data_IF_000668131494
#
_entry.id   IF_000668131494
#
_cell.length_a   1.000
_cell.length_b   1.000
_cell.length_c   1.000
_cell.angle_alpha   90.00
_cell.angle_beta   90.00
_cell.angle_gamma   90.00
#
_symmetry.space_group_name_H-M   'P 1'
#
loop_
_entity.id
_entity.type
_entity.pdbx_description
1 polymer ?
#
# COMPACT_ATOMS: atom_id res chain seq x y z
N UNK A 1 1.98 -12.80 -6.21
CA UNK A 1 2.62 -12.72 -7.87
C UNK A 1 1.57 -12.07 -8.67
N UNK A 2 -0.15 -12.21 -8.60
CA UNK A 2 -1.48 -11.31 -9.21
C UNK A 2 -1.27 -10.12 -8.47
N UNK A 3 -1.25 -10.30 -7.54
CA UNK A 3 -1.82 -8.66 -6.69
C UNK A 3 -0.98 -7.72 -6.68
N UNK A 4 0.52 -8.14 -7.39
CA UNK A 4 1.43 -7.16 -7.46
C UNK A 4 1.35 -6.28 -8.95
N UNK A 5 1.14 -7.52 -9.94
CA UNK A 5 1.00 -6.60 -11.03
C UNK A 5 -0.19 -6.22 -11.31
N UNK A 6 -1.72 -6.52 -10.84
CA UNK A 6 -2.78 -5.48 -10.62
C UNK A 6 -2.45 -4.01 -9.79
N UNK A 7 -1.66 -4.23 -8.78
CA UNK A 7 -1.51 -3.03 -8.15
C UNK A 7 -0.64 -2.01 -8.86
N UNK A 8 0.81 -2.96 -9.42
CA UNK A 8 1.18 -1.79 -10.22
C UNK A 8 0.64 -1.25 -11.90
N UNK A 9 -0.20 -2.14 -12.50
CA UNK A 9 -1.18 -1.70 -13.68
C UNK A 9 -2.01 -0.43 -13.18
N UNK A 10 -2.28 -0.42 -12.29
CA UNK A 10 -3.47 0.24 -11.60
C UNK A 10 -2.76 1.65 -11.29
N UNK A 11 -1.53 1.88 -10.53
CA UNK A 11 -0.59 2.69 -10.61
C UNK A 11 0.17 3.36 -11.81
N UNK A 12 0.47 2.48 -12.81
CA UNK A 12 0.77 3.41 -13.90
C UNK A 12 -0.08 3.89 -14.97
N UNK A 13 -1.54 3.42 -14.57
CA UNK A 13 -2.42 3.77 -15.58
C UNK A 13 -3.02 4.90 -14.90
N UNK A 14 -2.47 5.35 -13.55
CA UNK A 14 -2.99 6.69 -13.03
C UNK A 14 -1.29 7.94 -13.26
N UNK A 15 -0.37 7.28 -13.31
CA UNK A 15 0.26 8.29 -13.75
C UNK A 15 0.15 8.82 -15.15
N UNK A 16 -0.39 8.04 -15.85
CA UNK A 16 -0.14 8.19 -17.28
C UNK A 16 -1.34 9.19 -17.87
N UNK A 17 -2.45 9.60 -16.75
CA UNK A 17 -3.22 10.35 -17.05
C UNK A 17 -3.44 11.96 -16.36
N UNK A 18 -1.91 11.67 -15.82
CA UNK A 18 -1.49 12.93 -15.20
C UNK A 18 -0.80 13.75 -15.86
N UNK A 19 0.24 13.00 -17.15
CA UNK A 19 0.90 13.57 -17.91
C UNK A 19 0.56 14.52 -18.87
N UNK A 20 -0.80 14.25 -19.31
CA UNK A 20 -1.42 15.17 -20.11
C UNK A 20 -1.71 17.12 -19.32
N UNK A 21 -2.05 16.97 -18.27
CA UNK A 21 -1.70 18.48 -17.88
C UNK A 21 -0.32 19.04 -17.47
N UNK A 22 0.29 19.97 -18.49
CA UNK A 22 1.12 20.46 -18.13
C UNK A 22 1.57 21.70 -17.12
N UNK A 23 1.44 20.59 -15.93
CA UNK A 23 1.95 21.77 -14.68
C UNK A 23 3.20 21.04 -13.79
N UNK A 24 4.05 22.04 -13.26
CA UNK A 24 5.32 21.48 -12.84
C UNK A 24 4.95 20.08 -11.72
N UNK A 25 5.83 18.68 -12.23
CA UNK A 25 5.39 17.77 -11.79
C UNK A 25 5.90 18.10 -9.94
N UNK A 26 5.41 18.17 -8.97
CA UNK A 26 5.48 18.03 -7.88
C UNK A 26 5.51 16.58 -7.88
N UNK A 27 6.77 15.76 -7.82
CA UNK A 27 6.71 14.18 -7.67
C UNK A 27 6.31 13.78 -6.19
N UNK A 28 5.53 13.42 -6.75
CA UNK A 28 4.80 12.72 -5.36
C UNK A 28 5.03 11.22 -5.06
N UNK A 29 5.35 11.42 -3.65
CA UNK A 29 5.57 10.11 -2.95
C UNK A 29 4.78 8.76 -2.60
N UNK A 30 5.48 8.13 -2.70
CA UNK A 30 4.44 6.76 -2.94
C UNK A 30 5.03 5.39 -1.65
N UNK A 31 5.08 5.53 -0.47
CA UNK A 31 5.00 4.23 0.73
C UNK A 31 3.96 3.32 0.31
N UNK A 32 5.02 2.46 0.10
CA UNK A 32 4.23 0.98 0.58
C UNK A 32 5.25 0.16 1.50
N UNK A 33 4.10 0.13 2.54
CA UNK A 33 4.51 -0.23 4.05
C UNK A 33 3.77 -1.89 3.61
N UNK A 34 4.66 -3.07 3.76
CA UNK A 34 4.53 -4.40 3.87
C UNK A 34 4.88 -5.07 4.87
N UNK A 35 3.86 -6.21 5.85
CA UNK A 35 4.47 -6.72 7.16
C UNK A 35 4.77 -7.94 6.32
N UNK A 36 6.16 -8.49 6.64
CA UNK A 36 6.71 -9.63 6.01
C UNK A 36 7.62 -9.77 5.04
N UNK A 37 8.68 -10.04 4.85
CA UNK A 37 9.76 -10.19 3.55
C UNK A 37 9.32 -11.05 2.62
N UNK A 38 9.55 -10.70 1.37
CA UNK A 38 9.38 -11.43 0.13
C UNK A 38 10.77 -12.17 0.23
N UNK A 39 10.28 -13.70 0.63
CA UNK A 39 11.17 -14.74 0.22
C UNK A 39 11.53 -15.19 -1.04
N UNK A 40 10.19 -15.25 -1.89
CA UNK A 40 10.18 -15.39 -3.36
C UNK A 40 11.20 -14.78 -4.54
N UNK A 41 12.58 -15.49 -5.16
CA UNK A 41 13.28 -14.21 -6.17
C UNK A 41 12.33 -14.18 -7.21
N UNK A 42 11.14 -14.60 -7.53
CA UNK A 42 10.83 -14.18 -8.74
C UNK A 42 9.56 -13.35 -8.80
N UNK A 43 9.25 -13.11 -7.33
CA UNK A 43 7.81 -12.08 -6.54
C UNK A 43 8.98 -10.76 -6.57
N UNK A 44 10.37 -10.70 -6.15
CA UNK A 44 11.11 -9.96 -5.65
C UNK A 44 11.87 -9.32 -7.51
N UNK A 45 12.16 -9.97 -8.27
CA UNK A 45 12.68 -9.72 -9.13
C UNK A 45 11.60 -8.89 -10.06
N UNK A 46 9.90 -9.50 -9.84
CA UNK A 46 8.61 -8.30 -10.66
C UNK A 46 8.51 -7.14 -9.71
N UNK A 47 8.77 -7.20 -8.85
CA UNK A 47 8.51 -5.92 -7.94
C UNK A 47 9.93 -4.71 -8.16
N UNK A 48 10.81 -5.16 -8.32
CA UNK A 48 12.37 -4.61 -8.68
C UNK A 48 11.48 -3.79 -10.58
N UNK A 49 10.97 -4.88 -11.11
CA UNK A 49 10.78 -4.50 -12.70
C UNK A 49 9.84 -2.90 -12.60
N UNK A 50 8.32 -3.41 -12.17
CA UNK A 50 7.70 -2.56 -11.69
C UNK A 50 8.22 -1.48 -11.09
N UNK A 51 9.18 -1.30 -9.90
CA UNK A 51 9.77 -0.05 -8.77
C UNK A 51 10.42 0.61 -10.26
N UNK A 52 11.81 -0.18 -10.94
CA UNK A 52 11.88 0.84 -11.71
C UNK A 52 11.07 1.54 -12.75
N UNK A 53 9.93 1.05 -13.34
CA UNK A 53 8.51 2.02 -14.42
C UNK A 53 8.58 2.82 -13.55
N UNK A 54 8.00 3.09 -12.48
CA UNK A 54 7.56 3.83 -11.34
C UNK A 54 7.97 4.81 -11.12
N UNK A 55 9.44 4.99 -11.31
CA UNK A 55 10.47 6.14 -11.19
C UNK A 55 10.37 7.00 -11.68
N UNK A 56 9.73 6.87 -13.18
CA UNK A 56 9.33 8.27 -13.71
C UNK A 56 8.45 8.92 -13.25
N UNK A 57 7.81 8.54 -12.45
CA UNK A 57 6.34 9.10 -12.42
C UNK A 57 6.49 9.83 -10.94
N UNK A 58 7.31 8.73 -10.01
CA UNK A 58 6.39 8.81 -8.55
C UNK A 58 7.85 9.12 -7.63
N UNK A 59 8.27 9.16 -7.05
CA UNK A 59 9.33 8.80 -5.72
C UNK A 59 8.85 7.79 -4.92
N UNK A 60 9.06 6.89 -5.33
CA UNK A 60 8.49 5.10 -4.93
C UNK A 60 9.41 4.59 -3.86
N UNK A 61 8.96 4.16 -1.70
CA UNK A 61 9.80 3.74 -1.04
C UNK A 61 9.19 2.55 -0.61
N UNK A 62 9.54 1.10 -0.57
CA UNK A 62 9.19 -0.01 -0.08
C UNK A 62 9.67 -0.27 1.32
N UNK A 63 9.16 -0.20 2.17
CA UNK A 63 8.96 -0.58 3.53
C UNK A 63 8.65 -2.17 3.79
N UNK A 64 9.92 -2.88 4.29
CA UNK A 64 9.24 -4.38 4.75
C UNK A 64 9.42 -4.13 6.62
N UNK A 65 8.44 -4.27 7.36
CA UNK A 65 8.00 -4.54 8.37
C UNK A 65 8.27 -5.95 8.64
N UNK A 66 8.65 -5.89 10.21
CA UNK A 66 8.70 -7.34 10.45
C UNK A 66 7.16 -8.17 10.73
N UNK A 67 7.01 -9.22 10.70
CA UNK A 67 6.29 -9.60 10.81
C UNK A 67 6.08 -10.42 12.75
N UNK A 68 5.09 -10.11 13.50
CA UNK A 68 5.18 -10.44 14.62
C UNK A 68 4.90 -11.92 15.20
N UNK A 69 6.01 -12.70 15.63
CA UNK A 69 5.39 -14.29 16.01
C UNK A 69 4.64 -14.45 16.83
N UNK A 70 3.50 -15.60 16.04
CA UNK A 70 2.41 -16.32 16.70
C UNK A 70 3.30 -17.65 17.09
N UNK A 71 2.50 -17.96 18.36
CA UNK A 71 2.62 -19.53 18.29
C UNK A 71 1.70 -20.41 17.23
N UNK A 72 1.94 -21.98 17.09
CA UNK A 72 1.38 -22.60 15.88
C UNK A 72 -0.12 -22.32 16.00
N UNK A 73 -0.62 -22.32 17.42
CA UNK A 73 -2.56 -22.32 17.05
C UNK A 73 -2.46 -20.84 17.92
N UNK A 74 -2.75 -19.71 17.62
CA UNK A 74 -2.52 -18.68 18.06
C UNK A 74 -4.30 -18.24 18.99
N UNK A 75 -4.80 -17.74 19.94
CA UNK A 75 -6.09 -17.42 20.40
C UNK A 75 -6.15 -15.63 19.33
N UNK A 76 -7.27 -15.79 19.72
CA UNK A 76 -7.90 -14.50 18.59
C UNK A 76 -7.05 -13.12 19.89
N UNK A 77 -7.00 -13.50 20.68
CA UNK A 77 -6.07 -12.47 21.41
C UNK A 77 -4.69 -12.43 21.39
N UNK A 78 -3.50 -13.31 21.10
CA UNK A 78 -2.17 -13.39 20.88
C UNK A 78 -2.56 -12.62 19.00
N UNK A 79 -3.85 -13.06 18.38
CA UNK A 79 -3.54 -12.48 16.89
C UNK A 79 -3.52 -11.00 17.40
N UNK A 80 -4.62 -10.66 17.83
CA UNK A 80 -5.15 -8.53 17.82
C UNK A 80 -3.44 -8.58 18.70
N UNK A 81 -2.99 -9.18 19.14
CA UNK A 81 -1.86 -8.55 20.45
C UNK A 81 -0.66 -8.01 19.17
N UNK A 82 -0.64 -9.34 18.35
CA UNK A 82 0.10 -8.95 17.60
C UNK A 82 0.07 -8.22 15.91
N UNK A 83 -1.51 -8.17 15.72
CA UNK A 83 -1.82 -6.36 14.47
C UNK A 83 -1.52 -5.62 15.29
N UNK A 84 -1.27 -5.34 16.89
CA UNK A 84 -1.11 -4.11 17.57
C UNK A 84 0.35 -3.86 17.47
N UNK A 85 1.16 -4.67 17.48
CA UNK A 85 2.74 -4.82 17.47
C UNK A 85 3.19 -4.45 16.28
N UNK A 86 2.81 -4.80 15.36
CA UNK A 86 2.81 -4.74 13.76
C UNK A 86 2.25 -3.33 13.49
N UNK A 87 0.89 -2.44 13.71
CA UNK A 87 0.37 -1.78 13.75
C UNK A 87 1.10 -0.32 14.30
N UNK A 88 2.27 -0.68 15.17
CA UNK A 88 3.03 0.42 16.03
C UNK A 88 4.20 0.88 14.73
N UNK A 89 4.65 -0.62 14.14
CA UNK A 89 5.99 -0.24 12.89
C UNK A 89 5.51 0.09 11.65
N UNK A 90 4.15 -0.44 11.50
CA UNK A 90 3.57 0.99 10.75
C UNK A 90 3.28 2.32 10.42
N UNK A 91 3.08 2.22 11.51
CA UNK A 91 2.57 3.81 11.63
C UNK A 91 3.86 4.95 12.19
N UNK A 92 5.00 4.17 11.94
CA UNK A 92 6.26 5.13 12.60
C UNK A 92 6.39 5.12 10.56
N UNK A 93 6.38 4.61 9.71
CA UNK A 93 6.41 4.81 8.40
C UNK A 93 5.11 5.63 7.60
N UNK A 94 4.39 5.54 7.80
CA UNK A 94 2.98 5.90 7.59
C UNK A 94 3.06 7.71 7.76
N UNK A 95 3.02 8.14 6.31
CA UNK A 95 2.77 10.03 5.89
C UNK A 95 1.72 9.93 4.86
N UNK A 96 1.37 11.20 5.49
CA UNK A 96 -0.05 11.80 4.18
C UNK A 96 -1.13 10.80 4.56
N UNK A 97 -1.25 10.68 3.10
CA UNK A 97 -2.83 9.65 2.97
C UNK A 97 -3.00 8.48 3.00
N UNK A 98 -3.69 7.91 3.82
CA UNK A 98 -3.36 6.54 4.39
C UNK A 98 -4.17 5.38 3.29
N UNK A 99 -4.08 4.99 2.47
CA UNK A 99 -4.27 3.93 2.21
C UNK A 99 -4.25 1.97 3.04
N UNK A 100 -5.05 1.72 3.58
CA UNK A 100 -5.14 0.15 4.11
C UNK A 100 -5.38 -1.00 3.32
N UNK A 101 -4.62 -1.77 2.41
CA UNK A 101 -5.76 -2.98 1.24
C UNK A 101 -5.72 -3.93 2.36
N UNK A 102 -7.02 -4.19 2.37
CA UNK A 102 -8.05 -5.04 3.35
C UNK A 102 -9.19 -5.77 2.58
N UNK A 103 -9.61 -6.75 2.70
CA UNK A 103 -10.51 -7.78 1.77
C UNK A 103 -12.25 -6.94 2.26
N UNK A 104 -12.68 -6.41 3.42
CA UNK A 104 -13.64 -5.53 3.44
C UNK A 104 -13.46 -4.15 3.01
N UNK A 105 -12.69 -3.83 2.14
CA UNK A 105 -12.18 -2.44 1.51
C UNK A 105 -13.28 -2.24 0.72
N UNK A 106 -13.23 -1.22 0.05
CA UNK A 106 -14.06 -0.93 -1.37
C UNK A 106 -13.05 -1.20 -2.47
N UNK A 107 -13.80 -1.72 -3.25
CA UNK A 107 -12.87 -2.51 -4.45
C UNK A 107 -13.08 -1.23 -5.98
N UNK A 108 -11.88 -0.59 -6.47
CA UNK A 108 -11.80 0.59 -7.32
C UNK A 108 -11.39 -0.48 -8.72
N UNK A 109 -12.03 0.66 -10.16
CA UNK A 109 -11.03 -0.01 -11.13
C UNK A 109 -10.29 0.96 -10.95
N UNK A 110 -9.37 0.62 -11.93
CA UNK A 110 -8.15 1.69 -12.75
C UNK A 110 -8.31 3.09 -12.29
N UNK A 111 -8.84 3.26 -13.09
CA UNK A 111 -9.32 4.76 -13.02
C UNK A 111 -9.43 5.78 -12.04
N UNK A 112 -10.78 5.40 -11.36
CA UNK A 112 -11.32 5.31 -9.86
C UNK A 112 -10.10 4.87 -8.75
N UNK A 113 -9.24 4.66 -9.21
CA UNK A 113 -7.66 4.05 -7.93
C UNK A 113 -7.04 5.21 -8.49
N UNK A 114 -6.64 5.84 -9.78
CA UNK A 114 -6.30 7.07 -10.04
C UNK A 114 -6.50 8.03 -9.68
N UNK A 115 -7.95 8.23 -9.58
CA UNK A 115 -8.06 9.85 -8.93
C UNK A 115 -8.13 9.94 -7.37
N UNK A 116 -8.34 8.51 -6.94
CA UNK A 116 -8.12 8.89 -5.51
C UNK A 116 -6.46 9.05 -5.21
N UNK A 117 -5.54 8.16 -5.75
CA UNK A 117 -4.21 9.02 -5.40
C UNK A 117 -3.76 10.17 -6.08
N UNK A 118 -4.67 10.96 -7.12
CA UNK A 118 -4.32 12.21 -7.50
C UNK A 118 -5.03 13.17 -6.78
N UNK A 119 -6.29 12.90 -5.90
CA UNK A 119 -6.60 14.01 -5.11
C UNK A 119 -6.01 14.23 -4.02
N UNK A 120 -5.41 12.91 -3.73
CA UNK A 120 -4.73 12.97 -2.23
C UNK A 120 -3.74 14.00 -2.20
N UNK A 121 -2.85 14.04 -3.77
CA UNK A 121 -1.91 15.17 -4.01
C UNK A 121 -2.46 16.61 -4.23
N UNK A 122 -3.92 16.88 -4.67
CA UNK A 122 -4.04 18.18 -4.53
C UNK A 122 -4.74 18.33 -3.21
N UNK A 123 -5.04 17.71 -2.40
CA UNK A 123 -5.66 17.92 -0.89
C UNK A 123 -4.45 18.14 -0.13
N UNK A 124 -3.08 18.64 -0.59
CA UNK A 124 -1.90 19.39 0.42
C UNK A 124 -0.86 17.96 0.69
N UNK A 125 -1.65 17.06 0.58
CA UNK A 125 -0.55 15.58 0.95
C UNK A 125 0.26 15.32 -0.20
N UNK A 126 1.55 15.32 -0.12
CA UNK A 126 3.01 15.09 -1.04
C UNK A 126 3.30 13.77 -1.17
N UNK A 127 2.60 12.76 0.02
CA UNK A 127 2.89 11.88 -0.13
C UNK A 127 1.52 10.47 0.22
N UNK A 128 1.65 9.50 -0.50
CA UNK A 128 0.37 8.71 -0.14
C UNK A 128 1.22 7.34 0.64
N UNK A 129 0.77 7.10 1.61
CA UNK A 129 1.34 5.64 1.98
C UNK A 129 0.32 4.85 2.04
N UNK A 130 1.00 3.50 1.20
CA UNK A 130 -0.33 2.42 1.11
C UNK A 130 0.32 0.77 1.97
N UNK A 131 -0.16 0.36 2.57
CA UNK A 131 -0.27 -0.58 3.77
C UNK A 131 -0.67 -1.58 3.49
N UNK A 132 -0.13 -3.09 3.20
CA UNK A 132 -0.52 -3.99 3.46
C UNK A 132 0.22 -4.80 4.77
N UNK A 133 -0.84 -5.72 5.05
CA UNK A 133 -0.98 -6.42 6.01
C UNK A 133 -0.08 -7.78 6.03
N UNK A 134 0.06 -8.37 7.28
CA UNK A 134 0.26 -9.73 7.06
C UNK A 134 -0.62 -10.66 7.30
N UNK A 135 -0.51 -12.06 7.48
CA UNK A 135 -1.28 -13.26 7.21
C UNK A 135 -2.55 -13.40 8.02
N UNK A 136 -2.71 -12.11 8.53
CA UNK A 136 -3.35 -11.97 9.92
C UNK A 136 -4.33 -10.80 9.64
N UNK A 137 -4.18 -9.77 8.59
CA UNK A 137 -4.70 -8.77 8.49
C UNK A 137 -3.86 -7.57 8.66
N UNK A 138 -4.91 -6.27 9.15
CA UNK A 138 -4.08 -5.34 9.47
C UNK A 138 -4.83 -5.04 10.57
N UNK A 139 -4.05 -4.58 11.81
CA UNK A 139 -5.08 -3.74 13.29
C UNK A 139 -6.07 -3.07 13.17
N UNK A 140 -7.43 -3.18 13.54
CA UNK A 140 -8.46 -2.61 13.55
C UNK A 140 -7.76 -0.64 13.96
N UNK A 141 -7.21 -0.36 14.70
CA UNK A 141 -6.39 0.99 14.77
C UNK A 141 -5.62 1.69 13.87
N UNK A 142 -4.66 0.80 13.01
CA UNK A 142 -4.49 0.98 11.88
C UNK A 142 -6.03 1.57 10.34
N UNK A 143 -6.69 0.68 10.45
CA UNK A 143 -7.75 0.59 9.89
C UNK A 143 -8.94 2.01 9.98
N UNK A 144 -8.78 2.41 11.58
CA UNK A 144 -9.81 3.33 12.06
C UNK A 144 -9.63 4.75 11.37
N UNK A 145 -7.97 5.28 11.03
CA UNK A 145 -7.23 6.19 10.94
C UNK A 145 -7.36 6.24 9.44
N UNK A 146 -7.37 5.26 8.68
CA UNK A 146 -6.85 5.42 7.09
C UNK A 146 -8.17 5.96 6.46
N UNK A 147 -7.36 6.60 5.48
CA UNK A 147 -8.48 7.72 4.86
C UNK A 147 -9.13 6.90 3.79
N UNK A 148 -8.63 5.68 3.29
CA UNK A 148 -9.24 4.47 2.49
C UNK A 148 -9.02 3.54 2.95
N UNK A 149 -10.02 2.31 2.45
CA UNK A 149 -9.91 1.33 2.57
C UNK A 149 -9.79 0.31 1.45
N UNK A 150 -9.03 -0.05 0.50
CA UNK A 150 -8.55 -0.62 -0.44
C UNK A 150 -9.11 -2.27 -0.56
N UNK A 151 -9.96 -2.90 -1.10
CA UNK A 151 -10.14 -4.35 -1.39
C UNK A 151 -9.48 -4.61 -2.87
N UNK A 152 -9.03 -5.38 -3.26
CA UNK A 152 -8.37 -5.82 -4.60
C UNK A 152 -9.14 -6.73 -5.44
N UNK A 153 -9.99 -7.60 -4.42
CA UNK A 153 -11.28 -8.62 -5.17
C UNK A 153 -11.72 -9.29 -3.86
N UNK A 154 -12.97 -9.77 -4.27
CA UNK A 154 -13.87 -10.38 -3.26
C UNK A 154 -12.77 -11.53 -2.81
N UNK A 155 -12.02 -12.06 -3.21
CA UNK A 155 -10.80 -13.02 -2.91
C UNK A 155 -10.33 -12.89 -1.27
#
# INVERSE_FOLDING_TARGET
>A
MLQSKKLYKKIKDAFNSVFFTGEFLLMMNINIIAVGKLKEKYLSDACAEYSKRLKAFCNLKIYEVNECRLPENPSEKDIIKCLEHEAADIMKLCKGYLISMCIEGRQLSSVKFSEKIENAGVSGTSTVSIVIGSSHGIADSVKQISDFKLSMSEM
#
